data_IF_660274365044
#
_entry.id   IF_660274365044
#
_cell.length_a   1.000
_cell.length_b   1.000
_cell.length_c   1.000
_cell.angle_alpha   90.00
_cell.angle_beta   90.00
_cell.angle_gamma   90.00
#
_symmetry.space_group_name_H-M   'P 1'
#
loop_
_entity.id
_entity.type
_entity.pdbx_description
1 polymer ?
#
# COMPACT_ATOMS: atom_id res chain seq x y z
N UNK A 1 -8.48 -15.59 4.89
CA UNK A 1 -7.95 -15.17 4.44
C UNK A 1 -8.92 -14.29 2.94
N UNK A 2 -9.26 -13.05 3.34
CA UNK A 2 -10.17 -12.71 2.77
C UNK A 2 -9.56 -11.44 1.95
N UNK A 3 -9.58 -11.27 0.67
CA UNK A 3 -9.60 -10.66 -0.56
C UNK A 3 -10.55 -9.31 0.02
N UNK A 4 -10.11 -8.34 -0.36
CA UNK A 4 -10.63 -6.99 0.11
C UNK A 4 -11.64 -6.94 -1.32
N UNK A 5 -12.95 -6.43 -1.31
CA UNK A 5 -13.69 -5.83 -2.23
C UNK A 5 -13.15 -5.36 -3.58
N UNK A 6 -12.34 -4.18 -2.69
CA UNK A 6 -11.24 -3.29 -3.44
C UNK A 6 -10.62 -4.22 -4.25
N UNK A 7 -9.54 -4.70 -3.72
CA UNK A 7 -8.91 -5.69 -3.89
C UNK A 7 -8.88 -6.37 -5.64
N UNK A 8 -10.08 -6.78 -5.23
CA UNK A 8 -10.91 -7.83 -6.13
C UNK A 8 -11.35 -7.19 -6.88
N UNK A 9 -12.11 -6.01 -7.27
CA UNK A 9 -11.87 -4.76 -8.72
C UNK A 9 -10.29 -4.55 -9.05
N UNK A 10 -9.78 -4.27 -8.32
CA UNK A 10 -8.08 -4.19 -8.81
C UNK A 10 -7.66 -4.97 -9.92
N UNK A 11 -7.78 -6.37 -9.48
CA UNK A 11 -7.36 -7.53 -9.75
C UNK A 11 -7.82 -8.22 -11.23
N UNK A 12 -9.88 -7.42 -11.30
CA UNK A 12 -10.15 -7.88 -12.30
C UNK A 12 -9.77 -6.89 -13.40
N UNK A 13 -9.56 -5.25 -12.68
CA UNK A 13 -9.08 -4.34 -13.76
C UNK A 13 -7.77 -4.80 -14.45
N UNK A 14 -6.82 -5.13 -13.69
CA UNK A 14 -5.76 -5.24 -14.24
C UNK A 14 -5.66 -6.70 -15.34
N UNK A 15 -6.68 -7.71 -14.26
CA UNK A 15 -6.09 -8.75 -15.51
C UNK A 15 -7.40 -8.27 -17.28
N UNK A 16 -7.92 -7.74 -17.29
CA UNK A 16 -8.77 -7.11 -18.53
C UNK A 16 -7.45 -6.23 -18.84
N UNK A 17 -6.77 -5.39 -17.88
CA UNK A 17 -5.84 -4.82 -18.90
C UNK A 17 -4.71 -6.14 -19.32
N UNK A 18 -4.64 -6.59 -18.80
CA UNK A 18 -3.11 -7.03 -19.20
C UNK A 18 -3.85 -8.57 -20.70
N UNK A 19 -4.95 -8.69 -20.90
CA UNK A 19 -5.54 -9.80 -21.72
C UNK A 19 -5.40 -8.46 -23.03
N UNK A 20 -5.55 -7.15 -22.92
CA UNK A 20 -6.04 -6.02 -23.77
C UNK A 20 -4.29 -5.75 -24.75
N UNK A 21 -3.61 -6.26 -23.73
CA UNK A 21 -1.61 -5.71 -23.85
C UNK A 21 -1.21 -7.09 -24.48
N UNK A 22 -1.82 -8.01 -24.01
CA UNK A 22 -1.27 -8.95 -23.79
C UNK A 22 -0.05 -9.65 -23.12
N UNK A 23 0.16 -8.64 -22.08
CA UNK A 23 1.31 -8.99 -21.41
C UNK A 23 1.01 -8.48 -19.64
N UNK A 24 1.92 -9.15 -18.67
CA UNK A 24 1.32 -8.81 -17.37
C UNK A 24 1.42 -7.31 -16.96
N UNK A 25 -0.03 -6.62 -16.96
CA UNK A 25 -0.09 -5.12 -16.21
C UNK A 25 0.16 -5.02 -14.77
N UNK A 26 0.91 -6.15 -14.03
CA UNK A 26 1.00 -6.08 -12.73
C UNK A 26 2.94 -4.88 -12.97
N UNK A 27 3.00 -3.64 -12.11
CA UNK A 27 3.61 -2.86 -12.06
C UNK A 27 3.85 -1.64 -13.61
N UNK A 28 2.48 -2.03 -14.51
CA UNK A 28 2.36 -0.88 -15.35
C UNK A 28 1.28 0.48 -14.95
N UNK A 29 0.74 -0.01 -13.37
CA UNK A 29 -0.20 1.18 -12.93
C UNK A 29 0.57 2.10 -12.27
N UNK A 30 0.31 3.28 -11.96
CA UNK A 30 0.82 4.22 -11.52
C UNK A 30 0.99 4.01 -9.65
N UNK A 31 -0.27 3.39 -9.36
CA UNK A 31 -0.30 3.19 -8.19
C UNK A 31 0.31 2.12 -7.64
N UNK A 32 1.29 1.04 -8.53
CA UNK A 32 2.09 0.07 -8.43
C UNK A 32 3.41 -0.04 -7.20
N UNK A 33 3.79 1.74 -7.93
CA UNK A 33 5.09 2.08 -7.07
C UNK A 33 5.17 2.07 -5.13
N UNK A 34 4.10 2.20 -5.08
CA UNK A 34 3.00 1.93 -3.38
C UNK A 34 3.09 0.61 -2.98
N UNK A 35 2.96 0.00 -4.08
CA UNK A 35 2.37 -1.64 -3.71
C UNK A 35 3.86 -2.11 -2.67
N UNK A 36 3.18 -3.33 -1.92
CA UNK A 36 3.98 -3.56 -1.12
C UNK A 36 3.56 -5.25 -0.56
N UNK A 37 3.99 -6.20 -1.17
CA UNK A 37 3.48 -6.79 -1.41
C UNK A 37 3.41 -8.03 -0.07
N UNK A 38 4.53 -7.74 0.88
CA UNK A 38 4.65 -7.89 2.58
C UNK A 38 3.28 -7.86 3.06
N UNK A 39 1.83 -6.79 2.94
CA UNK A 39 0.65 -6.40 3.28
C UNK A 39 -0.39 -7.31 2.98
N UNK A 40 -1.67 -7.42 3.77
CA UNK A 40 -2.64 -7.78 2.87
C UNK A 40 -3.56 -6.57 2.34
N UNK A 41 -4.00 -7.46 1.08
CA UNK A 41 -4.58 -6.30 -0.17
C UNK A 41 -3.72 -5.72 -0.73
N UNK A 42 -2.26 -5.54 -1.19
CA UNK A 42 -0.93 -4.90 -1.34
C UNK A 42 -1.82 -3.81 -2.34
N UNK A 43 -2.28 -4.16 -3.48
CA UNK A 43 -3.15 -3.55 -4.57
C UNK A 43 -4.16 -2.60 -4.44
N UNK A 44 -4.50 -3.17 -3.04
CA UNK A 44 -5.74 -1.92 -2.85
C UNK A 44 -5.13 -0.73 -1.97
N UNK A 45 -4.13 -1.09 -0.49
CA UNK A 45 -3.53 -0.17 -0.20
C UNK A 45 -2.80 0.33 -0.56
N UNK A 46 -1.68 0.21 -2.13
CA UNK A 46 -1.23 0.82 -3.06
C UNK A 46 -2.31 2.07 -4.05
N UNK A 47 -3.51 1.35 -4.20
CA UNK A 47 -4.17 2.37 -4.58
C UNK A 47 -4.44 3.83 -3.77
N UNK A 48 -5.13 3.23 -2.17
CA UNK A 48 -5.47 4.00 -1.37
C UNK A 48 -4.18 5.05 -1.22
N UNK A 49 -3.05 4.65 -1.37
CA UNK A 49 -1.96 5.64 -1.01
C UNK A 49 -1.60 6.37 -1.79
N UNK A 50 -2.09 6.27 -3.22
CA UNK A 50 -1.52 7.10 -4.44
C UNK A 50 -3.00 7.76 -4.46
N UNK A 51 -4.33 7.60 -4.20
CA UNK A 51 -4.85 8.39 -4.45
C UNK A 51 -5.30 8.90 -2.87
N UNK A 52 -4.73 8.39 -2.26
CA UNK A 52 -5.22 9.42 -1.09
C UNK A 52 -4.18 10.69 -1.48
N UNK A 53 -4.83 11.76 -1.71
CA UNK A 53 -4.86 13.56 -1.65
C UNK A 53 -3.74 13.59 -0.69
N UNK A 54 -2.74 13.66 -0.38
CA UNK A 54 -2.16 13.86 1.14
C UNK A 54 -3.27 14.83 2.15
N UNK A 55 -3.02 13.79 3.30
CA UNK A 55 -3.70 14.64 4.68
C UNK A 55 -2.53 15.61 4.50
N UNK A 56 -2.70 16.87 4.37
CA UNK A 56 -2.21 17.66 5.00
C UNK A 56 -2.02 18.07 6.29
N UNK A 57 -0.42 17.47 6.48
CA UNK A 57 0.19 17.68 7.79
C UNK A 57 -0.57 16.88 8.70
N UNK A 58 -0.91 15.83 9.30
CA UNK A 58 -0.86 15.93 10.56
C UNK A 58 -0.14 15.12 11.30
N UNK A 59 1.26 15.56 11.39
CA UNK A 59 1.76 15.17 12.80
C UNK A 59 2.34 13.25 12.91
N UNK A 60 3.32 13.06 12.38
CA UNK A 60 3.75 11.69 12.89
C UNK A 60 3.97 11.78 14.77
N UNK A 61 2.94 11.55 14.77
CA UNK A 61 2.64 10.73 16.16
C UNK A 61 3.57 9.52 16.21
N UNK A 62 4.73 9.25 16.22
CA UNK A 62 5.40 8.39 17.06
C UNK A 62 5.53 8.33 18.03
N UNK A 63 5.13 7.57 19.01
CA UNK A 63 5.31 7.68 20.28
C UNK A 63 6.64 6.48 20.47
N UNK A 64 7.95 7.51 20.36
CA UNK A 64 9.29 6.69 20.75
C UNK A 64 9.01 6.92 22.29
N UNK A 65 8.37 6.07 23.44
CA UNK A 65 8.55 5.74 24.52
C UNK A 65 10.06 6.29 25.01
N UNK A 66 9.28 7.16 25.96
CA UNK A 66 10.89 7.76 26.82
C UNK A 66 11.44 6.77 28.14
N UNK A 67 12.35 6.53 27.76
CA UNK A 67 13.22 6.56 29.00
C UNK A 67 13.35 5.44 30.01
N UNK A 68 14.35 4.87 30.25
CA UNK A 68 14.89 4.61 31.56
C UNK A 68 16.36 3.95 31.34
N UNK A 69 17.46 4.64 31.49
CA UNK A 69 18.23 4.84 32.83
C UNK A 69 18.91 3.48 33.03
N UNK A 70 19.98 3.49 33.38
CA UNK A 70 21.03 3.33 34.54
C UNK A 70 22.35 3.69 33.98
N UNK A 71 23.26 4.51 35.42
CA UNK A 71 24.53 4.61 34.98
C UNK A 71 25.07 3.29 35.76
N UNK A 72 26.44 3.43 35.68
CA UNK A 72 27.36 2.65 36.50
C UNK A 72 28.16 1.33 36.23
N UNK A 73 29.49 1.63 35.72
CA UNK A 73 30.94 1.08 37.24
C UNK A 73 31.99 1.95 36.07
#
# INVERSE_FOLDING_TARGET
>A
MAISKKQQELDKMKWIKSEEIGADACGTFDFCVKCDKELENPCEKAYKKFHAKAPAKRAAAKPKTTAKKEAKV
#
